data_IF_662123001593
#
_entry.id   IF_662123001593
#
_cell.length_a   1.000
_cell.length_b   1.000
_cell.length_c   1.000
_cell.angle_alpha   90.00
_cell.angle_beta   90.00
_cell.angle_gamma   90.00
#
_symmetry.space_group_name_H-M   'P 1'
#
loop_
_entity.id
_entity.type
_entity.pdbx_description
1 polymer ?
#
# COMPACT_ATOMS: atom_id res chain seq x y z
N UNK A 1 -19.53 56.45 52.82
CA UNK A 1 -18.47 56.10 51.65
C UNK A 1 -18.84 55.31 50.89
N UNK A 2 -18.93 56.57 49.87
CA UNK A 2 -19.09 55.97 48.54
C UNK A 2 -18.34 54.57 47.87
N UNK A 3 -18.65 53.50 47.74
CA UNK A 3 -17.39 52.84 46.63
C UNK A 3 -17.89 52.93 45.37
N UNK A 4 -17.02 53.71 44.64
CA UNK A 4 -16.52 54.20 43.27
C UNK A 4 -16.70 52.58 43.19
N UNK A 5 -17.04 51.87 42.27
CA UNK A 5 -17.69 50.92 41.57
C UNK A 5 -16.66 51.22 40.58
N UNK A 6 -15.24 50.88 40.11
CA UNK A 6 -14.51 50.22 39.43
C UNK A 6 -15.18 49.81 37.92
N UNK A 7 -15.40 50.31 37.23
CA UNK A 7 -15.19 50.03 36.09
C UNK A 7 -15.10 49.75 34.80
N UNK A 8 -13.34 50.20 35.38
CA UNK A 8 -12.32 50.23 34.29
C UNK A 8 -11.61 48.48 34.57
N UNK A 9 -11.85 48.28 35.73
CA UNK A 9 -11.48 46.32 36.05
C UNK A 9 -11.90 45.43 35.36
N UNK A 10 -13.22 46.18 35.10
CA UNK A 10 -14.51 44.59 34.51
C UNK A 10 -14.62 44.61 33.38
N UNK A 11 -14.29 45.71 32.29
CA UNK A 11 -14.05 45.46 31.24
C UNK A 11 -12.22 45.03 30.69
N UNK A 12 -11.49 45.32 31.07
CA UNK A 12 -10.18 44.57 31.32
C UNK A 12 -10.24 43.05 31.70
N UNK A 13 -11.01 42.30 32.31
CA UNK A 13 -11.00 40.90 33.07
C UNK A 13 -12.18 40.23 31.82
N UNK A 14 -13.21 41.01 31.02
CA UNK A 14 -13.78 40.27 30.08
C UNK A 14 -13.20 40.39 28.72
N UNK A 15 -12.48 41.11 28.51
CA UNK A 15 -11.24 41.53 27.16
C UNK A 15 -10.39 40.10 27.38
N UNK A 16 -9.66 40.20 28.28
CA UNK A 16 -8.70 38.84 28.73
C UNK A 16 -9.80 37.92 28.88
N UNK A 17 -10.51 37.55 29.20
CA UNK A 17 -11.33 36.02 29.50
C UNK A 17 -11.66 35.91 27.68
N UNK A 18 -11.92 36.84 26.65
CA UNK A 18 -12.09 36.67 25.16
C UNK A 18 -10.91 36.30 24.50
N UNK A 19 -9.61 36.84 24.92
CA UNK A 19 -8.24 36.80 24.95
C UNK A 19 -8.14 35.04 24.60
N UNK A 20 -8.45 34.78 26.08
CA UNK A 20 -8.51 33.27 26.79
C UNK A 20 -8.47 32.30 26.11
N UNK A 21 -10.30 32.50 25.58
CA UNK A 21 -11.02 31.70 24.80
C UNK A 21 -10.86 31.83 23.80
N UNK A 22 -10.55 32.64 22.60
CA UNK A 22 -9.31 32.62 21.23
C UNK A 22 -8.23 32.04 21.14
N UNK A 23 -7.52 31.88 22.30
CA UNK A 23 -6.58 31.07 22.53
C UNK A 23 -6.75 29.35 22.66
N UNK A 24 -7.41 29.31 23.52
CA UNK A 24 -8.19 28.03 23.89
C UNK A 24 -8.50 27.12 22.44
N UNK A 25 -9.33 28.25 21.80
CA UNK A 25 -10.30 27.79 20.74
C UNK A 25 -9.57 27.29 19.32
N UNK A 26 -8.20 28.39 19.37
CA UNK A 26 -6.97 28.48 18.07
C UNK A 26 -6.21 26.96 18.51
N UNK A 27 -6.01 26.70 20.06
CA UNK A 27 -4.99 25.48 20.43
C UNK A 27 -5.78 24.45 19.63
N UNK A 28 -7.34 24.75 20.65
CA UNK A 28 -7.91 22.84 20.17
C UNK A 28 -8.30 22.71 18.53
N UNK A 29 -8.32 23.90 17.41
CA UNK A 29 -7.91 23.85 16.36
C UNK A 29 -6.83 23.36 15.69
N UNK A 30 -5.52 23.84 16.04
CA UNK A 30 -4.69 23.29 16.23
C UNK A 30 -4.09 21.71 15.95
N UNK A 31 -4.62 21.38 17.05
CA UNK A 31 -4.58 19.94 17.57
C UNK A 31 -5.34 19.17 16.69
N UNK A 32 -6.53 20.25 16.23
CA UNK A 32 -7.74 18.83 15.00
C UNK A 32 -7.03 18.73 14.10
N UNK A 33 -6.16 19.90 13.54
CA UNK A 33 -6.10 20.03 12.13
C UNK A 33 -4.66 18.81 11.93
N UNK A 34 -3.32 18.85 12.98
CA UNK A 34 -2.45 18.28 13.32
C UNK A 34 -3.03 16.40 13.24
N UNK A 35 -4.43 16.21 13.84
CA UNK A 35 -4.59 14.81 13.83
C UNK A 35 -5.16 14.75 12.30
N UNK A 36 -5.88 15.01 11.81
CA UNK A 36 -6.04 15.42 10.34
C UNK A 36 -5.71 14.87 9.93
N UNK A 37 -4.15 15.84 9.59
CA UNK A 37 -3.09 15.90 8.73
C UNK A 37 -2.58 14.14 8.70
N UNK A 38 -2.00 13.85 9.72
CA UNK A 38 -1.41 12.58 9.88
C UNK A 38 -2.24 11.38 9.57
N UNK A 39 -3.66 11.54 9.93
CA UNK A 39 -4.36 10.59 9.30
C UNK A 39 -4.30 10.53 7.88
N UNK A 40 -4.91 11.52 7.36
CA UNK A 40 -4.82 11.65 5.69
C UNK A 40 -3.45 11.23 5.09
N UNK A 41 -2.19 11.44 5.49
CA UNK A 41 -0.87 11.40 5.58
C UNK A 41 -0.44 9.69 5.21
N UNK A 42 -1.08 8.82 6.50
CA UNK A 42 -1.11 7.41 6.11
C UNK A 42 -2.06 6.82 5.67
N UNK A 43 -3.26 7.24 5.12
CA UNK A 43 -4.11 6.35 4.46
C UNK A 43 -3.63 7.08 2.96
N UNK A 44 -3.26 8.15 2.41
CA UNK A 44 -2.65 8.69 0.87
C UNK A 44 -1.12 7.48 0.85
N UNK A 45 -0.32 7.50 1.59
CA UNK A 45 0.61 6.57 1.65
C UNK A 45 0.31 4.61 1.23
N UNK A 46 -1.01 4.59 1.91
CA UNK A 46 -1.37 3.52 2.02
C UNK A 46 -1.99 3.30 0.36
N UNK A 47 -2.63 3.51 -0.23
CA UNK A 47 -3.56 4.40 -1.41
C UNK A 47 -2.63 3.67 -2.52
N UNK A 48 -1.30 5.18 -1.87
CA UNK A 48 -0.50 4.69 -3.15
C UNK A 48 0.20 3.78 -3.17
N UNK A 49 0.95 2.68 -2.03
CA UNK A 49 1.44 1.51 -2.05
C UNK A 49 0.87 0.83 -2.63
N UNK A 50 -0.86 0.48 -2.51
CA UNK A 50 -2.30 -0.46 -2.93
C UNK A 50 -1.91 -0.60 -4.57
N UNK A 51 -1.97 0.94 -5.14
CA UNK A 51 -2.23 1.55 -6.02
C UNK A 51 -0.71 1.10 -7.37
N UNK A 52 0.40 1.38 -6.41
CA UNK A 52 1.86 0.59 -7.31
C UNK A 52 1.01 -0.74 -6.90
N UNK A 53 1.51 -1.32 -6.27
CA UNK A 53 1.26 -2.61 -6.28
C UNK A 53 0.24 -3.69 -7.33
N UNK A 54 -0.84 -2.81 -7.10
CA UNK A 54 -1.99 -3.62 -8.42
C UNK A 54 -1.43 -3.21 -9.26
N UNK A 55 -0.77 -1.95 -10.28
CA UNK A 55 0.00 -1.44 -11.47
C UNK A 55 1.19 -2.27 -11.70
N UNK A 56 1.91 -3.09 -10.76
CA UNK A 56 3.33 -3.76 -10.86
C UNK A 56 1.94 -5.53 -10.63
N UNK A 57 1.47 -5.65 -10.54
CA UNK A 57 0.07 -7.16 -10.74
C UNK A 57 -0.15 -6.96 -12.32
N UNK A 58 -0.40 -5.82 -12.33
CA UNK A 58 -1.57 -5.76 -14.02
C UNK A 58 -0.20 -5.48 -14.88
N UNK A 59 0.89 -5.12 -15.01
CA UNK A 59 2.05 -4.83 -16.08
C UNK A 59 2.80 -6.99 -15.63
N UNK A 60 2.82 -7.29 -14.85
CA UNK A 60 3.35 -8.44 -14.71
C UNK A 60 2.90 -9.12 -15.53
N UNK A 61 1.45 -9.19 -15.53
CA UNK A 61 0.58 -10.29 -16.58
C UNK A 61 0.55 -10.36 -18.12
N UNK A 62 0.80 -8.91 -18.62
CA UNK A 62 1.63 -8.68 -19.90
C UNK A 62 3.14 -9.13 -20.22
N UNK A 63 4.00 -9.49 -19.21
CA UNK A 63 5.36 -9.68 -19.15
C UNK A 63 5.59 -11.14 -19.89
N UNK A 64 6.52 -11.11 -20.58
CA UNK A 64 6.91 -12.99 -21.30
C UNK A 64 7.99 -12.95 -20.38
N UNK A 65 7.35 -14.24 -19.77
CA UNK A 65 8.46 -14.69 -18.53
C UNK A 65 9.09 -15.94 -19.12
N UNK A 66 10.59 -15.55 -18.49
CA UNK A 66 11.66 -16.95 -19.22
C UNK A 66 11.56 -17.86 -17.78
N UNK A 67 11.48 -18.73 -18.09
CA UNK A 67 12.03 -19.68 -16.23
C UNK A 67 11.92 -21.11 -17.09
N UNK A 68 12.73 -21.98 -16.03
CA UNK A 68 12.85 -23.78 -16.70
C UNK A 68 11.49 -24.39 -15.46
N UNK A 69 10.74 -24.78 -16.43
CA UNK A 69 9.58 -25.42 -16.01
C UNK A 69 10.01 -26.56 -14.71
N UNK A 70 11.28 -27.28 -14.71
CA UNK A 70 11.98 -28.03 -13.93
C UNK A 70 12.04 -27.03 -12.46
N UNK A 71 10.84 -27.15 -11.57
CA UNK A 71 10.44 -26.46 -10.40
C UNK A 71 10.74 -27.46 -9.33
N UNK A 72 11.63 -27.24 -8.53
CA UNK A 72 11.88 -28.26 -7.21
C UNK A 72 11.10 -27.52 -6.25
N UNK A 73 10.54 -27.98 -5.44
CA UNK A 73 9.98 -27.76 -3.49
C UNK A 73 10.81 -26.73 -3.60
N UNK A 74 10.65 -25.57 -2.80
CA UNK A 74 11.92 -24.31 -3.00
C UNK A 74 12.45 -23.01 -4.30
N UNK A 75 11.31 -23.35 -5.38
CA UNK A 75 11.62 -22.48 -6.56
C UNK A 75 11.49 -21.35 -5.31
N UNK A 76 12.76 -20.50 -6.37
CA UNK A 76 12.85 -18.97 -6.72
C UNK A 76 12.17 -18.28 -6.90
N UNK A 77 11.73 -17.22 -6.61
CA UNK A 77 10.76 -15.98 -6.86
C UNK A 77 11.47 -15.92 -8.45
N UNK A 78 11.33 -15.31 -9.69
CA UNK A 78 11.52 -15.06 -10.53
C UNK A 78 10.86 -13.28 -11.06
N UNK A 79 11.42 -12.39 -10.38
CA UNK A 79 11.12 -11.42 -10.73
C UNK A 79 11.64 -10.49 -12.35
N UNK A 80 10.56 -9.81 -12.56
CA UNK A 80 10.95 -8.37 -13.58
C UNK A 80 10.71 -7.19 -12.64
N UNK A 81 11.58 -6.05 -12.95
CA UNK A 81 11.43 -4.84 -12.77
C UNK A 81 11.17 -3.77 -13.45
N UNK A 82 10.57 -2.96 -13.31
CA UNK A 82 10.38 -1.69 -14.70
C UNK A 82 11.20 -0.19 -13.47
N UNK A 83 12.25 0.30 -13.75
CA UNK A 83 12.33 1.32 -12.98
C UNK A 83 12.04 2.21 -13.41
N UNK A 84 11.42 2.76 -14.46
CA UNK A 84 10.84 4.29 -14.76
C UNK A 84 9.33 4.43 -14.30
N UNK A 85 8.97 3.07 -13.83
CA UNK A 85 7.68 3.68 -13.02
C UNK A 85 7.55 2.92 -11.48
N UNK A 86 8.88 2.27 -11.25
CA UNK A 86 8.84 1.63 -10.09
C UNK A 86 8.35 0.22 -10.13
N UNK A 87 8.06 -0.31 -10.76
CA UNK A 87 6.93 -1.90 -11.27
C UNK A 87 7.82 -2.90 -10.37
N UNK A 88 7.19 -3.56 -9.98
CA UNK A 88 8.25 -4.85 -9.76
C UNK A 88 6.99 -6.19 -9.31
N UNK A 89 7.44 -7.24 -10.48
CA UNK A 89 6.17 -8.36 -10.17
C UNK A 89 7.49 -9.19 -10.55
N UNK A 90 6.73 -10.49 -9.13
CA UNK A 90 7.69 -11.59 -9.41
C UNK A 90 6.37 -12.93 -9.42
N UNK A 91 6.96 -14.17 -10.20
CA UNK A 91 6.17 -14.96 -10.78
C UNK A 91 6.84 -16.09 -9.61
N UNK A 92 5.81 -17.47 -9.34
CA UNK A 92 6.36 -18.35 -8.93
C UNK A 92 5.42 -19.57 -8.80
N UNK A 93 5.74 -21.00 -8.97
CA UNK A 93 4.67 -22.15 -9.20
C UNK A 93 3.72 -21.85 -7.86
N UNK A 94 2.08 -22.23 -7.81
CA UNK A 94 1.60 -22.71 -6.79
C UNK A 94 1.56 -23.73 -6.13
N UNK A 95 0.98 -24.09 -5.22
CA UNK A 95 1.02 -25.15 -4.48
C UNK A 95 0.04 -26.39 -5.37
N UNK A 96 -0.95 -25.67 -5.74
CA UNK A 96 -2.02 -26.25 -7.26
C UNK A 96 -1.25 -26.44 -8.60
N UNK A 97 -1.59 -27.49 -8.51
CA UNK A 97 -1.10 -27.88 -9.94
C UNK A 97 -1.40 -27.20 -11.06
N UNK A 98 -0.48 -27.01 -11.99
CA UNK A 98 -1.22 -25.87 -13.27
C UNK A 98 -1.36 -24.86 -12.82
N UNK A 99 -1.17 -24.09 -11.77
CA UNK A 99 -1.08 -22.84 -11.40
C UNK A 99 0.44 -21.94 -10.59
N UNK A 100 0.30 -20.68 -11.35
CA UNK A 100 1.10 -19.89 -10.53
C UNK A 100 0.66 -18.73 -9.65
N UNK A 101 1.53 -18.32 -9.05
CA UNK A 101 1.40 -17.18 -8.34
C UNK A 101 2.32 -15.89 -8.60
N UNK A 102 1.68 -14.99 -9.34
CA UNK A 102 2.21 -13.96 -9.78
C UNK A 102 1.96 -12.83 -8.41
N UNK A 103 3.12 -11.94 -7.75
CA UNK A 103 2.70 -11.12 -6.87
C UNK A 103 3.40 -9.98 -7.09
N UNK A 104 2.40 -8.66 -7.39
CA UNK A 104 2.71 -7.19 -8.01
C UNK A 104 3.30 -6.75 -6.23
N UNK A 105 4.33 -5.75 -6.11
CA UNK A 105 4.98 -5.03 -5.31
C UNK A 105 5.06 -3.35 -5.44
N UNK A 106 4.74 -2.93 -3.93
CA UNK A 106 4.71 -1.75 -3.90
C UNK A 106 6.52 -1.27 -4.18
N UNK A 107 6.71 -0.10 -4.20
CA UNK A 107 7.92 0.23 -3.79
C UNK A 107 8.13 -0.02 -2.38
N UNK A 108 9.42 -0.04 -1.64
CA UNK A 108 9.64 -0.82 -0.28
C UNK A 108 10.00 1.46 -0.23
N UNK A 109 9.65 1.98 1.28
CA UNK A 109 9.83 2.85 1.95
C UNK A 109 10.75 2.91 3.22
N UNK A 110 11.68 2.83 3.47
CA UNK A 110 12.53 3.23 4.55
C UNK A 110 12.76 2.17 5.39
N UNK A 111 11.29 2.27 6.08
CA UNK A 111 11.49 0.57 7.35
C UNK A 111 10.04 0.15 7.16
N UNK A 112 9.45 0.32 6.26
CA UNK A 112 7.77 -0.52 5.87
C UNK A 112 8.53 -1.65 5.08
N UNK A 113 7.82 -2.56 4.91
CA UNK A 113 7.91 -3.71 3.78
C UNK A 113 6.96 -3.42 2.65
N UNK A 114 7.48 -3.60 1.48
CA UNK A 114 6.38 -3.19 0.10
C UNK A 114 4.74 -3.93 0.45
N UNK A 115 3.60 -3.37 0.11
CA UNK A 115 2.63 -4.03 0.01
C UNK A 115 2.89 -5.23 -1.30
N UNK A 116 2.38 -6.27 -0.81
CA UNK A 116 2.45 -7.35 -2.06
C UNK A 116 1.13 -7.60 -2.12
N UNK A 117 0.66 -7.33 -3.85
CA UNK A 117 -0.88 -8.27 -4.32
C UNK A 117 -0.67 -9.37 -4.73
N UNK A 118 -1.14 -10.70 -5.04
CA UNK A 118 -1.07 -11.56 -5.72
C UNK A 118 -2.24 -12.11 -6.66
N UNK A 119 -1.54 -12.83 -7.41
CA UNK A 119 -2.84 -13.20 -8.75
C UNK A 119 -2.24 -14.78 -9.07
N UNK A 120 -3.40 -15.33 -8.81
CA UNK A 120 -3.25 -17.01 -9.76
C UNK A 120 -3.20 -16.92 -11.15
N UNK A 121 -2.44 -17.45 -11.92
CA UNK A 121 -2.37 -17.01 -12.78
C UNK A 121 -2.50 -18.68 -13.89
N UNK A 122 -2.45 -18.64 -14.93
CA UNK A 122 -1.82 -20.00 -15.92
C UNK A 122 -0.98 -19.61 -16.81
N UNK A 123 -0.10 -20.73 -17.66
CA UNK A 123 -0.02 -20.73 -18.81
C UNK A 123 -0.27 -20.62 -19.96
N UNK A 124 -0.07 -19.63 -20.61
CA UNK A 124 -1.04 -19.48 -22.05
C UNK A 124 -0.59 -20.43 -22.94
N UNK A 125 -1.68 -21.90 -22.92
CA UNK A 125 -0.92 -22.80 -23.69
C UNK A 125 -0.70 -22.51 -25.75
N UNK A 126 -1.56 -21.29 -25.61
CA UNK A 126 -1.34 -20.91 -27.16
C UNK A 126 -0.23 -20.12 -27.72
N UNK A 127 0.82 -19.72 -26.59
CA UNK A 127 1.60 -18.18 -26.86
C UNK A 127 3.14 -18.79 -26.26
N UNK A 128 3.67 -19.82 -26.30
CA UNK A 128 4.57 -19.74 -25.69
C UNK A 128 5.90 -20.24 -27.25
N UNK A 129 6.80 -19.28 -27.73
CA UNK A 129 8.07 -19.82 -27.79
C UNK A 129 8.43 -20.58 -26.61
N UNK A 130 9.51 -21.73 -26.83
CA UNK A 130 10.15 -22.45 -26.04
C UNK A 130 11.29 -21.48 -25.07
N UNK A 131 10.86 -21.84 -23.83
CA UNK A 131 11.28 -20.90 -22.77
C UNK A 131 10.54 -19.24 -22.61
N UNK A 132 9.83 -19.08 -23.03
CA UNK A 132 8.59 -17.83 -22.83
C UNK A 132 7.87 -18.33 -22.93
N UNK A 133 6.67 -17.73 -21.63
CA UNK A 133 5.82 -18.34 -21.06
C UNK A 133 4.56 -16.38 -21.17
N UNK A 134 3.99 -17.02 -21.45
CA UNK A 134 2.65 -15.83 -21.29
C UNK A 134 1.51 -15.92 -20.19
N UNK A 135 0.99 -15.36 -19.25
CA UNK A 135 -0.37 -15.32 -18.17
C UNK A 135 -1.31 -15.12 -18.85
N UNK A 136 -1.92 -16.16 -17.90
CA UNK A 136 -3.45 -15.45 -18.05
C UNK A 136 -4.09 -16.09 -16.91
N UNK A 137 -5.00 -14.61 -15.54
CA UNK A 137 -5.19 -14.26 -14.43
C UNK A 137 -6.28 -15.74 -14.38
N UNK A 138 -6.61 -16.38 -13.83
CA UNK A 138 -7.09 -17.16 -12.91
C UNK A 138 -8.53 -16.42 -12.44
N UNK A 139 -9.79 -16.80 -12.83
CA UNK A 139 -11.01 -16.67 -12.36
C UNK A 139 -10.91 -16.53 -10.81
N UNK A 140 -11.16 -15.50 -10.32
CA UNK A 140 -11.50 -15.37 -8.59
C UNK A 140 -10.04 -15.65 -8.31
N UNK A 141 -8.91 -15.24 -8.80
CA UNK A 141 -7.33 -15.39 -8.40
C UNK A 141 -7.05 -14.11 -7.58
N UNK A 142 -7.43 -13.55 -8.10
CA UNK A 142 -7.07 -11.95 -6.86
C UNK A 142 -6.72 -11.91 -5.86
N UNK A 143 -5.69 -11.64 -4.58
CA UNK A 143 -5.79 -11.75 -3.39
C UNK A 143 -4.85 -10.74 -2.71
N UNK A 144 -5.53 -10.49 -1.50
CA UNK A 144 -4.17 -9.50 -0.88
C UNK A 144 -3.40 -10.18 0.24
N UNK A 145 -3.60 -11.43 0.54
CA UNK A 145 -2.75 -12.46 1.30
C UNK A 145 -2.21 -13.33 -0.04
N UNK A 146 -1.25 -14.47 1.18
CA UNK A 146 -0.54 -15.59 0.29
C UNK A 146 -1.44 -16.40 -0.51
N UNK A 147 -1.68 -16.72 -1.50
CA UNK A 147 -2.54 -17.72 -1.96
C UNK A 147 -2.59 -19.25 -1.62
N UNK A 148 -1.33 -19.25 -1.31
CA UNK A 148 -1.24 -20.48 -0.55
C UNK A 148 -1.05 -20.64 0.99
N UNK A 149 -1.32 -21.86 1.82
CA UNK A 149 -1.58 -22.37 2.80
C UNK A 149 -0.02 -22.19 3.68
N UNK A 150 1.36 -22.54 3.03
CA UNK A 150 2.66 -23.10 3.53
C UNK A 150 2.95 -21.35 3.22
N UNK A 151 3.26 -20.81 4.10
CA UNK A 151 3.71 -19.44 4.28
C UNK A 151 5.07 -19.58 3.09
N UNK A 152 5.83 -20.70 3.24
CA UNK A 152 7.01 -20.80 2.30
C UNK A 152 7.14 -20.88 0.81
N UNK A 153 5.24 -20.81 0.53
CA UNK A 153 5.48 -20.34 -1.03
C UNK A 153 5.35 -19.21 -1.21
N UNK A 154 5.41 -17.94 -0.64
CA UNK A 154 5.08 -16.39 -0.23
C UNK A 154 5.95 -15.69 0.15
N UNK A 155 7.50 -16.46 1.13
CA UNK A 155 8.44 -16.05 1.17
C UNK A 155 9.47 -15.88 0.63
#
# INVERSE_FOLDING_TARGET
MILEQQRGTSTLAAIATLFALGLFLLSALHRQLDNIHKITAEEQRHLRAFNQATSSLNWGVTQNWSFSLQWQRGAVWHCHEQPQYGLKACIRPSSLAGFFILRGESQSFETQPPLMLYQRTKLNAEQGNKGQYRLVKAAHGWLDFCPDKDAKFCL
#
